data_IF_761721245640
#
_entry.id   IF_761721245640
#
_cell.length_a   1.000
_cell.length_b   1.000
_cell.length_c   1.000
_cell.angle_alpha   90.00
_cell.angle_beta   90.00
_cell.angle_gamma   90.00
#
_symmetry.space_group_name_H-M   'P 1'
#
loop_
_entity.id
_entity.type
_entity.pdbx_description
1 polymer ?
#
# COMPACT_ATOMS: atom_id res chain seq x y z
N UNK A 1 -6.31 19.06 -4.87
CA UNK A 1 -7.65 18.16 -4.53
C UNK A 1 -8.87 18.30 -4.72
N UNK A 2 -9.57 17.99 -5.57
CA UNK A 2 -11.16 18.93 -5.64
C UNK A 2 -12.24 18.02 -5.60
N UNK A 3 -13.50 17.68 -5.14
CA UNK A 3 -14.18 16.96 -5.20
C UNK A 3 -15.31 17.08 -5.55
N UNK A 4 -15.50 16.37 -7.05
CA UNK A 4 -16.26 16.36 -8.24
C UNK A 4 -17.73 15.56 -7.67
N UNK A 5 -18.79 16.70 -7.64
CA UNK A 5 -19.68 15.66 -6.75
C UNK A 5 -20.99 14.84 -7.67
N UNK A 6 -20.52 15.27 -9.27
CA UNK A 6 -21.23 14.29 -10.28
C UNK A 6 -20.35 13.58 -10.73
N UNK A 7 -19.35 12.79 -10.11
CA UNK A 7 -18.59 11.44 -10.79
C UNK A 7 -19.14 10.50 -10.52
N UNK A 8 -20.35 9.44 -11.24
CA UNK A 8 -20.11 7.85 -10.71
C UNK A 8 -19.24 7.61 -9.74
N UNK A 9 -20.02 6.75 -8.62
CA UNK A 9 -19.75 5.87 -7.80
C UNK A 9 -20.57 4.85 -7.45
N UNK A 10 -19.94 3.23 -6.73
CA UNK A 10 -20.20 2.48 -6.46
C UNK A 10 -21.02 2.36 -5.20
N UNK A 11 -20.75 3.40 -4.42
CA UNK A 11 -20.71 3.21 -3.18
C UNK A 11 -20.78 4.41 -2.46
N UNK A 12 -21.31 4.88 -1.28
CA UNK A 12 -21.80 6.35 -0.44
C UNK A 12 -20.60 6.96 0.06
N UNK A 13 -19.53 5.97 0.19
CA UNK A 13 -18.81 6.30 1.13
C UNK A 13 -17.16 6.21 0.21
N UNK A 14 -17.81 5.98 -1.03
CA UNK A 14 -16.29 6.27 -2.15
C UNK A 14 -16.40 7.74 -2.73
N UNK A 15 -15.21 8.21 -2.46
CA UNK A 15 -14.93 9.51 -3.07
C UNK A 15 -13.84 9.83 -4.12
N UNK A 16 -14.07 10.13 -5.20
CA UNK A 16 -13.57 10.93 -6.54
C UNK A 16 -12.68 12.49 -6.26
N UNK A 17 -10.89 12.04 -6.36
CA UNK A 17 -10.81 13.46 -6.33
C UNK A 17 -10.04 13.59 -7.80
N UNK A 18 -9.63 14.66 -8.45
CA UNK A 18 -8.95 15.55 -9.16
C UNK A 18 -7.43 15.81 -9.13
N UNK A 19 -6.63 15.81 -9.51
CA UNK A 19 -5.27 15.90 -9.33
C UNK A 19 -4.62 17.35 -10.39
N UNK A 20 -4.06 18.36 -9.59
CA UNK A 20 -4.19 19.48 -11.05
C UNK A 20 -2.12 20.12 -10.35
N UNK A 21 -1.42 19.90 -11.16
CA UNK A 21 -0.24 20.49 -11.16
C UNK A 21 -0.24 22.08 -11.05
N UNK A 22 1.03 22.51 -10.53
CA UNK A 22 0.97 23.58 -10.03
C UNK A 22 0.20 24.70 -11.10
N UNK A 23 0.68 24.47 -12.26
CA UNK A 23 -0.32 25.63 -13.37
C UNK A 23 -1.66 25.64 -13.23
N UNK A 24 -2.47 24.73 -12.23
CA UNK A 24 -3.69 24.52 -12.25
C UNK A 24 -4.22 23.60 -13.12
N UNK A 25 -3.65 22.84 -14.20
CA UNK A 25 -3.48 21.92 -15.64
C UNK A 25 -4.35 20.65 -14.46
N UNK A 26 -5.27 19.93 -15.23
CA UNK A 26 -5.58 18.55 -14.72
C UNK A 26 -4.76 17.64 -15.15
N UNK A 27 -4.30 16.45 -14.34
CA UNK A 27 -3.12 15.54 -14.92
C UNK A 27 -3.56 14.37 -14.79
N UNK A 28 -4.91 13.95 -13.80
CA UNK A 28 -5.10 12.53 -13.56
C UNK A 28 -6.60 12.69 -12.04
N UNK A 29 -6.79 11.85 -12.07
CA UNK A 29 -7.68 11.38 -10.83
C UNK A 29 -7.73 9.71 -10.33
N UNK A 30 -8.49 9.95 -9.04
CA UNK A 30 -8.08 8.38 -8.27
C UNK A 30 -9.76 8.89 -7.50
N UNK A 31 -9.90 7.16 -7.23
CA UNK A 31 -10.83 7.13 -6.21
C UNK A 31 -10.04 6.35 -5.26
N UNK A 32 -11.04 7.20 -3.96
CA UNK A 32 -10.75 6.58 -2.64
C UNK A 32 -11.84 5.58 -2.31
N UNK A 33 -11.75 4.19 -1.92
CA UNK A 33 -12.69 3.28 -1.39
C UNK A 33 -12.09 2.98 -0.21
N UNK A 34 -12.02 3.44 1.14
CA UNK A 34 -11.65 3.04 1.66
C UNK A 34 -12.08 2.04 3.16
N UNK A 35 -13.09 2.16 3.17
CA UNK A 35 -14.06 1.58 4.35
C UNK A 35 -14.06 0.68 4.10
N UNK A 36 -14.31 -0.69 4.65
CA UNK A 36 -14.67 -1.92 5.41
C UNK A 36 -16.54 -1.84 5.22
N UNK A 37 -16.99 -2.82 4.24
CA UNK A 37 -18.26 -3.04 4.19
C UNK A 37 -18.46 -4.57 3.96
N UNK A 38 -19.79 -5.16 4.22
CA UNK A 38 -20.30 -6.37 3.71
C UNK A 38 -20.05 -6.34 2.00
N UNK A 39 -19.45 -7.31 1.90
CA UNK A 39 -19.46 -8.15 0.64
C UNK A 39 -17.94 -7.43 0.07
N UNK A 40 -17.24 -6.42 0.26
CA UNK A 40 -15.98 -5.54 0.04
C UNK A 40 -15.05 -6.70 0.06
N UNK A 41 -13.94 -7.43 -0.75
CA UNK A 41 -12.53 -7.73 -0.11
C UNK A 41 -12.24 -6.87 0.53
N UNK A 42 -11.15 -8.24 1.30
CA UNK A 42 -10.28 -7.65 2.22
C UNK A 42 -9.08 -7.18 1.81
N UNK A 43 -8.06 -6.56 2.96
CA UNK A 43 -6.89 -6.08 1.98
C UNK A 43 -6.87 -4.71 1.63
N UNK A 44 -5.79 -4.11 1.25
CA UNK A 44 -5.45 -2.77 0.77
C UNK A 44 -4.84 -3.27 -0.77
N UNK A 45 -5.00 -2.05 -1.70
CA UNK A 45 -4.73 -2.18 -2.52
C UNK A 45 -4.48 -0.80 -3.50
N UNK A 46 -3.50 -0.47 -4.59
CA UNK A 46 -4.05 0.19 -5.66
C UNK A 46 -4.45 -0.43 -6.75
N UNK A 47 -4.96 0.16 -7.96
CA UNK A 47 -5.46 -0.52 -8.99
C UNK A 47 -5.22 0.67 -10.17
N UNK A 48 -4.96 0.45 -11.44
CA UNK A 48 -5.25 1.55 -12.11
C UNK A 48 -6.22 1.23 -13.11
N UNK A 49 -6.89 2.20 -13.29
CA UNK A 49 -8.23 2.26 -14.07
C UNK A 49 -7.89 2.23 -16.06
N UNK A 50 -7.15 3.62 -15.64
CA UNK A 50 -6.86 4.26 -17.25
C UNK A 50 -5.39 5.20 -16.77
N UNK A 51 -4.70 4.59 -18.03
CA UNK A 51 -3.12 4.30 -18.06
C UNK A 51 -3.33 6.17 -18.67
N UNK A 52 -2.22 6.88 -18.60
CA UNK A 52 -1.67 7.84 -19.24
C UNK A 52 -1.59 7.11 -20.85
N UNK A 53 -2.28 8.22 -21.86
CA UNK A 53 -1.66 7.50 -22.81
C UNK A 53 -2.21 9.48 -23.99
N UNK A 54 -1.57 9.18 -25.33
CA UNK A 54 -1.42 10.21 -26.44
C UNK A 54 -1.17 9.74 -27.44
N UNK A 55 -2.53 9.86 -28.21
CA UNK A 55 -2.42 9.51 -29.40
C UNK A 55 -2.23 10.81 -30.51
N UNK A 56 -1.14 9.96 -31.06
CA UNK A 56 0.08 11.21 -31.92
C UNK A 56 -0.73 11.61 -33.18
N UNK A 57 -1.38 11.10 -33.90
CA UNK A 57 -2.11 11.44 -35.16
C UNK A 57 -3.14 12.67 -34.82
N UNK A 58 -4.10 12.41 -33.69
CA UNK A 58 -5.69 13.23 -33.27
C UNK A 58 -5.07 14.23 -32.05
N UNK A 59 -3.74 13.65 -31.13
CA UNK A 59 -3.86 14.51 -30.19
C UNK A 59 -4.39 14.62 -28.86
N UNK A 60 -5.34 13.33 -29.24
CA UNK A 60 -6.07 13.14 -27.93
C UNK A 60 -5.16 12.41 -27.15
N UNK A 61 -5.33 13.20 -26.02
CA UNK A 61 -4.58 12.74 -24.30
C UNK A 61 -5.60 12.29 -23.33
N UNK A 62 -5.04 11.41 -22.97
CA UNK A 62 -6.47 10.36 -22.14
C UNK A 62 -5.17 10.16 -20.43
N UNK A 63 -5.96 11.19 -19.73
CA UNK A 63 -5.24 11.23 -18.41
C UNK A 63 -5.08 10.13 -17.59
N UNK A 64 -4.58 9.73 -16.42
CA UNK A 64 -4.49 8.57 -15.60
C UNK A 64 -5.36 8.40 -14.47
N UNK A 65 -5.62 7.44 -14.27
CA UNK A 65 -6.99 7.40 -13.46
C UNK A 65 -6.57 5.95 -12.40
N UNK A 66 -6.72 6.11 -11.52
CA UNK A 66 -6.50 5.03 -10.58
C UNK A 66 -7.85 4.96 -9.07
N UNK A 67 -7.48 3.31 -8.76
CA UNK A 67 -8.43 3.36 -7.44
C UNK A 67 -7.28 2.95 -6.29
N UNK A 68 -7.58 3.72 -5.19
CA UNK A 68 -7.12 3.22 -4.14
C UNK A 68 -7.64 2.57 -2.94
N UNK A 69 -7.69 1.71 -2.74
CA UNK A 69 -8.50 0.78 -1.92
C UNK A 69 -8.39 0.26 -0.69
N UNK A 70 -9.20 0.22 0.87
CA UNK A 70 -8.59 -0.06 1.42
C UNK A 70 -9.91 -0.60 2.47
N UNK A 71 -9.79 -1.76 3.78
CA UNK A 71 -10.69 -1.67 4.41
C UNK A 71 -10.43 -1.46 6.07
N UNK A 72 -10.22 0.30 6.02
CA UNK A 72 -10.42 0.63 7.49
C UNK A 72 -11.44 0.86 8.21
N UNK A 73 -11.77 0.87 9.50
CA UNK A 73 -12.61 0.94 9.91
C UNK A 73 -13.38 2.18 9.70
N UNK A 74 -14.70 2.29 9.35
CA UNK A 74 -16.05 3.12 9.19
C UNK A 74 -16.03 4.27 10.18
N UNK A 75 -16.51 5.51 10.05
CA UNK A 75 -16.79 6.14 11.17
C UNK A 75 -17.58 5.34 12.06
N UNK A 76 -17.96 5.73 13.37
CA UNK A 76 -18.67 4.66 14.38
C UNK A 76 -20.50 5.39 14.48
N UNK A 77 -21.45 4.39 14.17
CA UNK A 77 -23.04 4.28 13.97
C UNK A 77 -23.52 4.28 15.46
N UNK A 78 -24.62 4.55 15.57
CA UNK A 78 -25.51 4.45 16.50
C UNK A 78 -24.96 5.70 17.70
N UNK A 79 -24.83 4.75 18.89
CA UNK A 79 -25.04 6.24 20.09
C UNK A 79 -23.23 7.08 19.72
N UNK A 80 -22.55 6.54 19.02
CA UNK A 80 -21.48 7.42 18.52
C UNK A 80 -21.46 8.03 17.16
N UNK A 81 -22.52 8.04 17.17
CA UNK A 81 -22.53 8.76 15.42
C UNK A 81 -21.81 10.52 15.27
N UNK A 82 -21.38 10.79 14.67
CA UNK A 82 -20.70 12.26 14.68
C UNK A 82 -19.17 12.04 14.89
N UNK A 83 -18.96 10.95 15.52
CA UNK A 83 -17.12 11.00 15.84
C UNK A 83 -16.46 10.23 14.37
N UNK A 84 -15.21 11.11 14.12
CA UNK A 84 -14.60 10.43 13.11
C UNK A 84 -14.04 8.87 13.07
N UNK A 85 -13.74 8.62 11.63
CA UNK A 85 -12.99 7.21 11.88
C UNK A 85 -11.80 7.45 12.04
N UNK A 86 -11.17 6.61 13.07
CA UNK A 86 -9.91 6.90 13.78
C UNK A 86 -9.14 5.53 12.90
N UNK A 87 -7.90 5.99 12.59
CA UNK A 87 -7.16 4.71 11.74
C UNK A 87 -6.30 4.52 13.35
N UNK A 88 -5.81 3.54 13.29
CA UNK A 88 -4.68 2.65 13.75
C UNK A 88 -3.25 3.35 13.11
N UNK A 89 -1.87 3.48 14.00
CA UNK A 89 -0.57 3.99 12.87
C UNK A 89 -0.55 2.65 12.07
N UNK A 90 -0.59 1.46 11.67
CA UNK A 90 -0.77 0.42 10.54
C UNK A 90 -1.14 1.04 9.77
N UNK A 91 -2.73 1.62 9.83
CA UNK A 91 -3.80 1.85 8.40
C UNK A 91 -3.27 3.10 7.87
N UNK A 92 -2.40 3.86 8.81
CA UNK A 92 -1.79 5.22 8.22
C UNK A 92 -0.77 4.72 7.09
N UNK A 93 0.24 4.11 7.93
CA UNK A 93 1.48 3.59 6.95
C UNK A 93 0.47 2.59 5.65
N UNK A 94 -0.61 2.29 5.27
CA UNK A 94 -1.20 1.52 4.87
C UNK A 94 -1.81 2.42 3.57
N UNK A 95 -2.39 3.55 4.13
CA UNK A 95 -3.03 4.40 3.29
C UNK A 95 -1.89 5.50 2.42
N UNK A 96 -0.87 5.81 2.94
CA UNK A 96 0.66 6.31 2.52
C UNK A 96 1.05 5.69 1.44
N UNK A 97 1.41 4.01 1.70
CA UNK A 97 1.67 3.20 0.55
C UNK A 97 0.42 2.86 -0.47
N UNK A 98 -0.42 3.14 -0.20
CA UNK A 98 -1.45 2.84 -1.42
C UNK A 98 -1.06 3.99 -2.48
N UNK A 99 -1.17 5.03 -1.32
CA UNK A 99 -1.17 6.47 -2.06
C UNK A 99 0.49 6.77 -2.51
N UNK A 100 1.64 6.03 -2.28
CA UNK A 100 2.40 5.83 -3.40
C UNK A 100 2.29 5.57 -4.73
N UNK A 101 1.82 4.06 -4.52
CA UNK A 101 1.34 3.57 -6.05
C UNK A 101 0.83 4.50 -6.82
N UNK A 102 -0.62 4.85 -6.39
CA UNK A 102 -1.55 6.26 -6.75
C UNK A 102 -0.75 7.00 -7.22
N UNK A 103 0.27 7.83 -6.57
CA UNK A 103 1.46 9.26 -7.01
C UNK A 103 2.07 8.43 -8.31
N UNK A 104 2.74 7.28 -8.12
CA UNK A 104 3.77 6.40 -9.48
C UNK A 104 2.52 6.75 -10.81
N UNK A 105 1.50 6.27 -10.51
CA UNK A 105 0.56 6.27 -11.67
C UNK A 105 -0.27 7.22 -12.14
N UNK A 106 -0.25 8.31 -11.36
CA UNK A 106 -1.11 9.86 -11.60
C UNK A 106 0.07 10.61 -11.93
N UNK A 107 1.53 10.57 -11.88
CA UNK A 107 2.22 11.10 -12.13
C UNK A 107 3.40 11.18 -13.25
N UNK A 108 2.91 9.60 -13.63
CA UNK A 108 3.73 9.61 -15.01
C UNK A 108 3.67 10.96 -16.30
N UNK A 109 4.66 10.93 -16.76
CA UNK A 109 4.88 11.83 -18.36
C UNK A 109 5.16 10.97 -19.32
N UNK A 110 4.84 9.51 -19.29
CA UNK A 110 4.77 8.40 -20.40
C UNK A 110 3.70 7.92 -20.92
N UNK A 111 3.26 8.24 -22.69
CA UNK A 111 2.48 8.70 -23.23
C UNK A 111 1.91 7.50 -23.71
N UNK A 112 2.66 6.28 -23.34
CA UNK A 112 2.53 4.93 -24.00
C UNK A 112 1.93 3.95 -22.44
N UNK A 113 0.38 3.70 -23.41
CA UNK A 113 -0.14 3.34 -22.30
C UNK A 113 0.33 2.18 -21.80
N UNK A 114 0.70 1.22 -22.03
CA UNK A 114 1.21 -0.09 -21.93
C UNK A 114 2.70 0.00 -20.87
N UNK A 115 3.19 0.79 -21.02
CA UNK A 115 4.59 1.31 -19.64
C UNK A 115 4.36 2.82 -19.75
N UNK A 116 3.09 3.13 -18.96
CA UNK A 116 2.39 4.22 -18.57
C UNK A 116 2.30 4.19 -16.93
N UNK A 117 2.72 4.86 -15.77
CA UNK A 117 2.54 4.70 -15.09
C UNK A 117 2.81 3.44 -13.77
N UNK A 118 2.39 2.78 -13.25
CA UNK A 118 2.60 1.23 -12.77
C UNK A 118 2.35 0.32 -13.54
N UNK A 119 2.10 0.41 -15.29
CA UNK A 119 2.20 -0.42 -16.21
C UNK A 119 3.55 -0.67 -16.65
N UNK A 120 4.28 -2.11 -16.77
CA UNK A 120 5.40 -2.27 -17.42
C UNK A 120 6.37 -2.58 -16.24
N UNK A 121 6.51 -1.90 -14.70
CA UNK A 121 7.01 -1.95 -13.87
C UNK A 121 7.47 -3.20 -13.41
N UNK A 122 9.08 -3.59 -13.35
CA UNK A 122 9.84 -4.46 -12.77
C UNK A 122 8.69 -4.81 -11.27
N UNK A 123 8.65 -6.09 -11.03
CA UNK A 123 8.22 -7.12 -9.72
C UNK A 123 9.14 -6.02 -8.18
N UNK A 124 10.46 -6.12 -8.73
CA UNK A 124 11.41 -5.82 -7.65
C UNK A 124 11.38 -4.06 -7.66
N UNK A 125 10.57 -3.75 -8.30
CA UNK A 125 11.28 -1.97 -8.20
C UNK A 125 9.74 -1.71 -7.54
N UNK A 126 8.44 -2.13 -8.35
CA UNK A 126 6.86 -1.66 -8.30
C UNK A 126 6.68 -0.86 -6.78
N UNK A 127 7.21 -1.51 -5.67
CA UNK A 127 6.95 -1.05 -4.26
C UNK A 127 8.00 0.48 -3.95
N UNK A 128 8.50 0.80 -4.48
CA UNK A 128 9.95 1.60 -4.28
C UNK A 128 8.86 3.40 -3.90
N UNK A 129 8.19 3.50 -5.00
CA UNK A 129 7.18 4.89 -4.94
C UNK A 129 6.31 4.40 -3.87
N UNK A 130 5.69 3.23 -3.01
CA UNK A 130 4.64 3.25 -1.96
C UNK A 130 5.37 2.94 -0.91
N UNK A 131 6.56 2.28 -0.73
CA UNK A 131 7.39 2.01 0.56
C UNK A 131 8.22 3.75 0.99
N UNK A 132 8.38 4.40 0.23
CA UNK A 132 9.27 5.80 0.10
C UNK A 132 8.36 6.43 0.90
N UNK A 133 6.94 6.14 0.48
CA UNK A 133 6.08 7.54 0.67
C UNK A 133 5.93 7.00 2.20
N UNK A 134 5.57 5.22 2.91
CA UNK A 134 5.60 5.34 4.46
C UNK A 134 6.43 6.05 5.51
N UNK A 135 7.57 6.70 4.84
CA UNK A 135 8.25 7.48 5.86
C UNK A 135 8.18 8.89 6.16
N UNK A 136 7.05 9.46 5.62
CA UNK A 136 6.11 10.51 6.20
C UNK A 136 5.33 10.35 7.04
N UNK A 137 5.01 8.48 7.57
CA UNK A 137 4.10 8.35 8.68
C UNK A 137 4.97 8.36 9.73
N UNK A 138 6.20 8.28 9.36
CA UNK A 138 7.26 8.22 10.49
C UNK A 138 7.87 9.50 11.09
N UNK A 139 7.76 10.03 9.88
CA UNK A 139 8.28 11.63 10.17
C UNK A 139 7.97 12.47 11.05
N UNK A 140 8.33 13.34 12.41
CA UNK A 140 7.57 13.86 12.99
C UNK A 140 6.75 15.25 12.24
N UNK A 141 7.01 15.57 11.85
CA UNK A 141 6.63 16.48 11.02
C UNK A 141 5.30 16.43 10.20
N UNK A 142 5.64 14.78 9.68
CA UNK A 142 4.31 14.44 8.57
C UNK A 142 3.37 14.11 9.82
N UNK A 143 4.04 13.21 10.96
CA UNK A 143 2.80 12.36 11.81
C UNK A 143 1.82 14.02 12.96
N UNK A 144 2.82 15.63 12.71
CA UNK A 144 2.13 16.53 13.42
C UNK A 144 1.42 16.78 12.87
N UNK A 145 1.27 16.62 11.31
CA UNK A 145 0.36 17.47 9.97
C UNK A 145 -1.15 16.31 10.20
N UNK A 146 -0.84 14.92 10.43
CA UNK A 146 -2.22 14.23 10.17
C UNK A 146 -2.58 13.30 11.04
N UNK A 147 -1.54 13.54 12.78
CA UNK A 147 -2.78 13.25 13.85
C UNK A 147 -2.90 14.40 14.46
N UNK A 148 -4.32 14.31 15.30
CA UNK A 148 -5.02 15.20 16.08
C UNK A 148 -5.55 14.53 17.35
N UNK A 149 -5.77 14.88 18.53
CA UNK A 149 -6.57 14.47 19.82
C UNK A 149 -7.78 14.94 19.00
N UNK A 150 -8.87 13.89 18.77
CA UNK A 150 -9.79 13.97 18.89
C UNK A 150 -10.68 14.91 19.23
N UNK A 151 -10.39 14.64 20.70
CA UNK A 151 -11.30 15.98 21.23
C UNK A 151 -10.83 17.03 21.51
N UNK A 152 -9.79 17.51 21.91
CA UNK A 152 -8.57 18.24 22.52
C UNK A 152 -8.15 18.95 20.58
N UNK A 153 -7.94 18.73 19.31
CA UNK A 153 -7.21 19.26 18.56
C UNK A 153 -5.80 19.28 18.89
N UNK A 154 -5.23 18.72 20.12
CA UNK A 154 -3.55 18.95 20.09
C UNK A 154 -2.76 18.11 19.28
N UNK A 155 -1.82 17.82 18.75
CA UNK A 155 -1.24 17.16 18.70
C UNK A 155 -0.14 15.89 19.27
N UNK A 156 0.34 15.35 18.55
CA UNK A 156 0.78 13.46 19.84
C UNK A 156 1.58 14.56 20.44
N UNK A 157 1.77 14.25 22.09
CA UNK A 157 3.00 14.43 22.81
C UNK A 157 4.02 13.94 22.26
N UNK A 158 5.29 15.09 22.28
CA UNK A 158 6.20 14.21 22.02
C UNK A 158 7.22 13.46 22.35
N UNK A 159 6.66 13.35 23.68
CA UNK A 159 7.07 11.62 24.82
C UNK A 159 6.65 10.55 24.22
N UNK A 160 5.46 10.57 23.32
CA UNK A 160 4.34 9.43 22.55
C UNK A 160 4.99 9.17 21.21
N UNK A 161 5.31 10.56 20.66
CA UNK A 161 6.10 10.04 19.08
C UNK A 161 7.60 9.52 19.59
N UNK A 162 7.86 9.83 20.53
CA UNK A 162 9.58 9.48 20.58
C UNK A 162 9.57 7.59 20.87
N UNK A 163 8.36 7.28 21.57
CA UNK A 163 8.24 6.01 22.22
C UNK A 163 7.53 4.90 21.24
N UNK A 164 6.97 5.24 20.17
CA UNK A 164 6.76 5.25 18.63
C UNK A 164 7.24 5.13 18.14
N UNK A 165 8.64 6.09 17.71
CA UNK A 165 9.60 6.07 17.13
C UNK A 165 10.86 4.68 17.60
N UNK A 166 10.96 4.39 19.00
CA UNK A 166 11.74 3.61 19.34
C UNK A 166 11.03 2.28 19.40
N UNK A 167 9.92 2.21 19.20
CA UNK A 167 9.13 0.93 18.99
C UNK A 167 9.23 0.14 17.73
N UNK A 168 9.16 1.05 16.41
CA UNK A 168 9.81 1.43 15.09
C UNK A 168 10.31 -0.13 14.67
N UNK A 169 11.77 -0.50 15.19
CA UNK A 169 12.45 -1.51 15.02
C UNK A 169 13.07 -2.86 16.00
N UNK A 170 11.33 -2.29 17.08
CA UNK A 170 11.43 -3.93 17.89
C UNK A 170 11.29 -5.33 16.77
N UNK A 171 12.03 -5.78 18.00
CA UNK A 171 12.10 -7.10 16.77
C UNK A 171 12.20 -7.36 15.63
N UNK A 172 12.44 -6.28 14.60
CA UNK A 172 12.97 -6.17 13.09
C UNK A 172 13.57 -7.14 12.68
N UNK A 173 14.64 -7.34 13.35
CA UNK A 173 15.80 -8.96 13.24
C UNK A 173 15.09 -10.54 12.90
N UNK A 174 13.87 -10.60 13.64
CA UNK A 174 12.97 -11.76 13.58
C UNK A 174 12.18 -11.73 11.88
N UNK A 175 11.72 -10.03 11.40
CA UNK A 175 11.08 -9.74 10.69
C UNK A 175 11.56 -10.18 9.41
N UNK A 176 12.92 -9.68 9.47
CA UNK A 176 14.50 -10.23 8.51
C UNK A 176 14.48 -11.40 8.13
N UNK A 177 14.58 -12.02 9.23
CA UNK A 177 14.92 -13.78 9.35
C UNK A 177 13.70 -14.54 9.06
N UNK A 178 12.34 -13.73 8.93
CA UNK A 178 11.23 -14.55 8.37
C UNK A 178 11.20 -14.12 6.45
N UNK A 179 11.55 -12.89 6.37
CA UNK A 179 11.66 -12.67 4.72
C UNK A 179 12.77 -13.65 4.49
N UNK A 180 13.94 -13.76 5.26
CA UNK A 180 14.92 -14.30 4.24
C UNK A 180 14.56 -16.03 3.77
N UNK A 181 13.51 -16.36 4.82
CA UNK A 181 13.46 -18.13 4.92
C UNK A 181 12.44 -18.18 3.68
N UNK A 182 11.74 -16.82 3.24
CA UNK A 182 10.87 -17.33 1.76
C UNK A 182 11.81 -16.79 0.79
N UNK A 183 13.15 -16.25 0.87
CA UNK A 183 13.40 -15.47 -0.29
C UNK A 183 14.74 -16.84 -0.34
N UNK A 184 15.68 -16.76 0.41
CA UNK A 184 16.30 -18.86 0.34
C UNK A 184 15.44 -19.69 -0.33
N UNK A 185 14.71 -20.36 0.07
CA UNK A 185 14.27 -21.31 -0.35
C UNK A 185 13.31 -21.44 -2.05
N UNK A 186 12.98 -19.91 -1.70
CA UNK A 186 12.64 -19.67 -3.69
C UNK A 186 13.81 -19.99 -4.55
N UNK A 187 14.65 -18.52 -4.14
CA UNK A 187 15.70 -18.92 -4.92
C UNK A 187 16.45 -20.11 -5.37
N UNK A 188 16.85 -20.90 -3.86
CA UNK A 188 17.14 -22.49 -3.72
C UNK A 188 16.56 -23.38 -4.43
N UNK A 189 15.52 -23.19 -4.49
CA UNK A 189 14.37 -24.00 -5.41
C UNK A 189 14.79 -23.96 -6.92
N UNK A 190 14.42 -22.98 -7.22
CA UNK A 190 14.34 -22.52 -8.56
C UNK A 190 16.07 -22.42 -8.98
N UNK A 191 16.94 -22.33 -8.32
CA UNK A 191 18.63 -22.73 -8.44
C UNK A 191 18.54 -24.22 -8.88
N UNK A 192 17.97 -25.20 -9.03
CA UNK A 192 18.32 -26.23 -8.82
C UNK A 192 17.80 -26.93 -10.40
N UNK A 193 18.73 -27.31 -11.09
CA UNK A 193 18.22 -28.80 -12.06
C UNK A 193 18.34 -29.92 -11.85
N UNK A 194 17.81 -30.85 -11.99
CA UNK A 194 16.22 -30.97 -12.30
C UNK A 194 15.75 -30.39 -11.07
N UNK A 195 14.19 -30.45 -11.68
CA UNK A 195 13.70 -29.39 -10.30
C UNK A 195 13.38 -30.78 -9.28
N UNK A 196 13.29 -30.70 -8.09
CA UNK A 196 13.13 -31.04 -6.90
C UNK A 196 12.41 -31.86 -7.14
N UNK A 197 12.27 -33.16 -6.22
CA UNK A 197 10.77 -33.96 -5.69
C UNK A 197 10.20 -33.49 -4.40
N UNK A 198 8.66 -33.87 -4.25
CA UNK A 198 8.36 -33.55 -3.01
C UNK A 198 9.44 -33.82 -1.48
N UNK A 199 9.89 -35.06 -1.75
CA UNK A 199 10.54 -35.45 -0.63
C UNK A 199 11.74 -34.22 -0.61
N UNK A 200 12.28 -34.15 -1.28
CA UNK A 200 13.50 -33.18 -1.93
C UNK A 200 13.55 -31.81 -1.65
N UNK A 201 11.93 -30.95 -1.84
CA UNK A 201 11.60 -30.11 -1.43
C UNK A 201 11.10 -29.56 -0.49
N UNK A 202 10.71 -30.77 0.28
CA UNK A 202 10.40 -30.78 2.02
C UNK A 202 11.80 -30.50 2.87
N UNK A 203 12.77 -31.68 2.26
CA UNK A 203 14.34 -31.39 2.80
C UNK A 203 15.08 -29.79 2.79
N UNK A 204 14.80 -29.47 1.80
CA UNK A 204 14.95 -28.10 1.30
C UNK A 204 14.59 -27.05 2.14
N UNK A 205 13.40 -27.18 2.66
CA UNK A 205 12.61 -26.16 3.15
C UNK A 205 12.85 -26.50 4.84
N UNK A 206 13.24 -27.68 5.04
CA UNK A 206 13.97 -27.90 6.61
C UNK A 206 15.12 -27.27 7.02
N UNK A 207 16.18 -27.67 5.45
CA UNK A 207 17.61 -26.89 5.67
C UNK A 207 17.12 -25.51 5.51
N UNK A 208 16.64 -24.86 5.01
CA UNK A 208 16.48 -23.17 4.96
C UNK A 208 15.88 -22.69 6.48
N UNK A 209 15.18 -23.62 6.90
CA UNK A 209 14.19 -23.13 8.39
C UNK A 209 15.38 -23.73 9.24
N UNK A 210 16.21 -24.38 9.14
CA UNK A 210 17.41 -24.37 10.59
C UNK A 210 18.15 -23.72 10.24
N UNK A 211 18.62 -22.61 9.47
CA UNK A 211 19.51 -21.62 9.35
C UNK A 211 18.60 -20.34 9.80
N UNK A 212 17.30 -20.14 9.42
CA UNK A 212 16.62 -19.13 9.66
C UNK A 212 15.72 -18.68 10.94
N UNK A 213 15.16 -20.21 10.90
CA UNK A 213 13.51 -19.73 11.91
C UNK A 213 14.18 -20.14 13.31
N UNK A 214 13.85 -19.48 14.18
CA UNK A 214 14.09 -19.34 15.41
C UNK A 214 13.15 -20.64 16.02
N UNK A 215 12.15 -20.95 15.47
CA UNK A 215 10.79 -21.44 16.11
C UNK A 215 10.77 -22.55 15.47
N UNK A 216 10.69 -23.96 16.11
CA UNK A 216 10.13 -24.90 15.35
C UNK A 216 9.13 -24.81 14.63
N UNK A 217 9.18 -25.32 13.30
CA UNK A 217 8.15 -25.42 12.59
C UNK A 217 7.33 -26.70 12.65
N UNK A 218 6.06 -26.86 13.07
CA UNK A 218 5.40 -27.88 12.80
C UNK A 218 5.25 -28.38 11.02
N UNK A 219 5.66 -30.32 11.03
CA UNK A 219 5.51 -30.53 10.19
C UNK A 219 4.31 -29.89 8.80
N UNK A 220 2.77 -29.79 9.41
CA UNK A 220 2.26 -29.94 8.58
C UNK A 220 2.29 -28.20 8.43
N UNK A 221 2.95 -27.26 9.07
CA UNK A 221 3.14 -25.69 8.46
C UNK A 221 4.12 -25.75 7.16
N UNK A 222 3.76 -25.54 6.11
CA UNK A 222 4.25 -25.09 5.18
C UNK A 222 4.13 -23.38 4.67
N UNK A 223 4.72 -23.14 3.72
CA UNK A 223 3.90 -21.72 2.92
C UNK A 223 2.72 -21.91 2.38
N UNK A 224 1.73 -21.41 2.85
CA UNK A 224 0.56 -21.12 2.55
C UNK A 224 0.05 -20.32 1.79
#
# INVERSE_FOLDING_TARGET
LDKTANTQRWHDDVRFYQVFNEHQQLIGGFYFDLYARPGKRGGAWMSGFQARYQHDDSGYQQLPVCFMVANFSPAPTGAQRGKPSLLTHDEVLTLFHEFGHGLHHLLTEVNVGDVAGVNGVEWDAVELPSQFMENWAWHPEGIALISRHVDTGETLPESMLQSMLAAKNFQSGMQTLRQLEFALFDLLLHAKTPAPDYPQLLALLDSVRADVSIMPTASYNRFA
#
